data_IF_227849020511
#
_entry.id   IF_227849020511
#
_cell.length_a   1.000
_cell.length_b   1.000
_cell.length_c   1.000
_cell.angle_alpha   90.00
_cell.angle_beta   90.00
_cell.angle_gamma   90.00
#
_symmetry.space_group_name_H-M   'P 1'
#
loop_
_entity.id
_entity.type
_entity.pdbx_description
1 polymer ?
#
# COMPACT_ATOMS: atom_id res chain seq x y z
N UNK A 1 -14.37 43.81 -7.77
CA UNK A 1 -14.34 42.81 -6.83
C UNK A 1 -15.91 41.43 -7.22
N UNK A 2 -15.14 40.51 -7.47
CA UNK A 2 -16.62 39.09 -7.85
C UNK A 2 -15.37 38.12 -7.33
N UNK A 3 -15.04 37.46 -6.82
CA UNK A 3 -14.63 36.02 -6.60
C UNK A 3 -15.67 35.21 -6.59
N UNK A 4 -16.43 34.47 -7.22
CA UNK A 4 -17.35 33.50 -7.36
C UNK A 4 -16.34 32.22 -6.61
N UNK A 5 -16.59 31.45 -5.33
CA UNK A 5 -16.32 30.12 -4.99
C UNK A 5 -17.27 29.14 -6.26
N UNK A 6 -16.41 28.60 -7.25
CA UNK A 6 -17.13 27.55 -7.47
C UNK A 6 -16.09 26.50 -6.60
N UNK A 7 -17.43 25.96 -5.89
CA UNK A 7 -17.27 24.81 -5.43
C UNK A 7 -17.44 24.19 -5.96
N UNK A 8 -16.60 23.35 -6.80
CA UNK A 8 -17.19 22.07 -7.96
C UNK A 8 -17.96 21.00 -6.78
N UNK A 9 -19.18 20.87 -7.60
CA UNK A 9 -20.16 19.31 -6.64
C UNK A 9 -19.06 18.39 -6.45
N UNK A 10 -19.08 17.98 -5.39
CA UNK A 10 -18.58 16.64 -5.25
C UNK A 10 -19.51 15.40 -5.71
N UNK A 11 -18.44 15.28 -6.92
CA UNK A 11 -18.71 13.83 -7.49
C UNK A 11 -19.04 12.47 -6.42
N UNK A 12 -20.15 12.29 -6.92
CA UNK A 12 -21.18 10.91 -5.45
C UNK A 12 -21.48 9.92 -6.02
N UNK A 13 -21.23 8.68 -6.11
CA UNK A 13 -22.12 7.74 -6.50
C UNK A 13 -23.40 7.92 -6.21
N UNK A 14 -24.54 6.47 -6.58
CA UNK A 14 -25.63 6.72 -6.58
C UNK A 14 -26.00 6.40 -4.81
N UNK A 15 -25.08 6.14 -4.17
CA UNK A 15 -25.40 5.89 -3.01
C UNK A 15 -24.68 7.10 -1.91
N UNK A 16 -24.36 8.22 -2.89
CA UNK A 16 -24.05 9.42 -2.15
C UNK A 16 -22.71 9.57 -1.73
N UNK A 17 -22.01 8.54 -2.07
CA UNK A 17 -20.21 8.62 -1.18
C UNK A 17 -19.50 9.12 -2.37
N UNK A 18 -18.55 10.17 -2.01
CA UNK A 18 -17.53 10.79 -2.32
C UNK A 18 -16.99 10.26 -3.33
N UNK A 19 -17.31 9.93 -4.92
CA UNK A 19 -16.60 9.49 -5.87
C UNK A 19 -15.57 10.61 -6.31
N UNK A 20 -14.50 10.69 -6.69
CA UNK A 20 -13.72 11.30 -7.07
C UNK A 20 -13.20 11.01 -8.40
N UNK A 21 -13.69 11.33 -9.32
CA UNK A 21 -13.31 11.50 -10.93
C UNK A 21 -12.38 11.86 -10.98
N UNK A 22 -11.62 12.80 -10.75
CA UNK A 22 -10.08 13.33 -10.67
C UNK A 22 -9.30 11.76 -10.64
N UNK A 23 -8.43 11.90 -12.14
CA UNK A 23 -7.63 11.20 -11.92
C UNK A 23 -6.46 11.12 -10.86
N UNK A 24 -5.70 9.93 -10.74
CA UNK A 24 -4.97 9.75 -10.38
C UNK A 24 -3.56 9.22 -10.44
N UNK A 25 -2.33 9.20 -9.99
CA UNK A 25 -1.03 8.64 -10.40
C UNK A 25 -0.92 7.03 -9.82
N UNK A 26 0.03 6.46 -10.19
CA UNK A 26 0.42 5.19 -9.45
C UNK A 26 0.43 5.36 -7.64
N UNK A 27 0.72 6.78 -7.76
CA UNK A 27 0.47 6.98 -6.04
C UNK A 27 -0.37 7.44 -5.72
N UNK A 28 -2.18 6.94 -6.18
CA UNK A 28 -2.73 7.78 -5.70
C UNK A 28 -3.00 9.23 -5.37
N UNK A 29 -2.23 10.37 -5.95
CA UNK A 29 -1.96 11.65 -5.93
C UNK A 29 -2.83 11.88 -6.82
N UNK A 30 -3.48 12.84 -6.95
CA UNK A 30 -4.75 13.27 -7.96
C UNK A 30 -3.94 14.39 -8.74
N UNK A 31 -4.28 13.68 -10.14
CA UNK A 31 -3.97 14.77 -11.20
C UNK A 31 -4.51 15.94 -11.88
N UNK A 32 -4.40 16.58 -12.85
CA UNK A 32 -5.21 17.60 -13.81
C UNK A 32 -6.33 16.95 -13.99
N UNK A 33 -7.45 17.58 -14.41
CA UNK A 33 -8.41 16.89 -15.59
C UNK A 33 -7.89 16.66 -16.41
N UNK A 34 -8.50 16.06 -17.54
CA UNK A 34 -7.98 15.43 -19.04
C UNK A 34 -6.58 14.98 -18.81
N UNK A 35 -5.68 14.59 -17.85
CA UNK A 35 -4.62 13.78 -17.40
C UNK A 35 -5.23 12.52 -17.36
N UNK A 36 -4.78 11.29 -17.68
CA UNK A 36 -4.72 10.03 -17.65
C UNK A 36 -4.35 9.22 -16.04
N UNK A 37 -5.16 8.79 -15.80
CA UNK A 37 -5.01 8.73 -14.73
C UNK A 37 -4.68 6.82 -14.70
N UNK A 38 -3.97 5.91 -13.40
CA UNK A 38 -4.00 4.76 -13.35
C UNK A 38 -5.29 4.65 -12.79
N UNK A 39 -6.10 3.29 -13.58
CA UNK A 39 -7.31 2.56 -12.55
C UNK A 39 -7.27 2.60 -11.48
N UNK A 40 -8.22 2.82 -10.65
CA UNK A 40 -8.20 2.15 -8.80
C UNK A 40 -8.28 0.52 -9.48
N UNK A 41 -7.85 0.00 -8.40
CA UNK A 41 -7.75 -1.52 -8.37
C UNK A 41 -9.47 -1.86 -8.41
N UNK A 42 -10.41 -2.58 -8.28
CA UNK A 42 -11.56 -3.24 -7.90
C UNK A 42 -11.42 -3.68 -7.09
N UNK A 43 -12.24 -2.91 -5.76
CA UNK A 43 -12.39 -3.10 -4.42
C UNK A 43 -12.87 -4.39 -4.59
N UNK A 44 -13.06 -5.20 -3.39
CA UNK A 44 -13.56 -6.45 -2.62
C UNK A 44 -13.48 -7.48 -2.98
N UNK A 45 -12.49 -7.80 -4.22
CA UNK A 45 -11.56 -8.80 -5.16
C UNK A 45 -11.17 -9.85 -4.47
N UNK A 46 -11.62 -11.22 -4.02
CA UNK A 46 -11.41 -11.93 -2.81
C UNK A 46 -10.24 -12.78 -3.74
N UNK A 47 -9.31 -13.31 -3.76
CA UNK A 47 -8.20 -14.05 -3.83
C UNK A 47 -7.54 -14.53 -3.14
N UNK A 48 -7.10 -16.13 -3.95
CA UNK A 48 -6.38 -17.29 -3.14
C UNK A 48 -5.02 -16.39 -2.38
N UNK A 49 -4.39 -16.91 -1.28
CA UNK A 49 -3.37 -16.28 -0.69
C UNK A 49 -2.55 -15.87 -1.37
N UNK A 50 -2.15 -17.41 -2.50
CA UNK A 50 -0.48 -17.21 -3.09
C UNK A 50 -1.16 -16.02 -4.83
N UNK A 51 -2.33 -15.97 -5.24
CA UNK A 51 -2.25 -14.76 -6.18
C UNK A 51 -2.26 -13.38 -5.59
N UNK A 52 -3.15 -13.48 -4.14
CA UNK A 52 -3.05 -12.19 -3.47
C UNK A 52 -1.66 -11.36 -3.54
N UNK A 53 -0.31 -12.57 -3.38
CA UNK A 53 1.23 -12.23 -2.98
C UNK A 53 1.78 -11.91 -4.47
N UNK A 54 0.70 -12.54 -5.82
CA UNK A 54 1.46 -12.73 -6.70
C UNK A 54 1.20 -10.95 -7.70
N UNK A 55 -0.46 -10.61 -7.46
CA UNK A 55 -0.95 -9.50 -7.70
C UNK A 55 -0.06 -8.46 -6.97
N UNK A 56 -0.30 -8.49 -5.72
CA UNK A 56 0.88 -7.56 -4.97
C UNK A 56 2.36 -7.05 -5.47
N UNK A 57 3.10 -8.28 -5.93
CA UNK A 57 3.96 -8.36 -6.17
C UNK A 57 4.26 -7.51 -7.60
N UNK A 58 3.65 -7.77 -8.52
CA UNK A 58 3.49 -7.21 -9.84
C UNK A 58 2.73 -5.64 -9.43
N UNK A 59 2.39 -5.32 -8.81
CA UNK A 59 2.23 -4.02 -8.56
C UNK A 59 3.18 -3.12 -7.73
N UNK A 60 4.43 -3.74 -6.96
CA UNK A 60 5.17 -3.32 -6.32
C UNK A 60 6.21 -2.96 -7.21
N UNK A 61 6.54 -3.88 -8.61
CA UNK A 61 7.06 -4.26 -8.98
C UNK A 61 7.67 -2.51 -10.25
N UNK A 62 5.98 -2.45 -10.38
CA UNK A 62 5.60 -1.36 -11.07
C UNK A 62 5.49 0.12 -10.35
N UNK A 63 5.97 -0.14 -9.13
CA UNK A 63 5.88 1.31 -8.85
C UNK A 63 4.43 1.76 -7.89
N UNK A 64 3.62 0.49 -7.91
CA UNK A 64 2.22 1.25 -7.39
C UNK A 64 1.97 0.35 -5.95
N UNK A 65 2.50 0.81 -5.10
CA UNK A 65 2.37 0.25 -3.70
C UNK A 65 0.99 0.53 -2.92
N UNK A 66 0.52 1.32 -3.62
CA UNK A 66 -1.11 2.25 -3.06
C UNK A 66 -2.28 1.24 -3.34
N UNK A 67 -2.42 0.35 -4.51
CA UNK A 67 -2.65 -0.33 -5.41
C UNK A 67 -2.24 -1.56 -4.77
N UNK A 68 -0.94 -1.62 -4.13
CA UNK A 68 -0.43 -3.41 -3.17
C UNK A 68 -1.58 -3.05 -2.09
N UNK A 69 -1.03 -1.95 -1.05
CA UNK A 69 -1.79 -1.90 -0.11
C UNK A 69 -3.58 -2.62 -0.40
N UNK A 70 -4.27 -2.08 -1.24
CA UNK A 70 -5.48 -2.17 -1.73
C UNK A 70 -5.54 -4.06 -1.69
N UNK A 71 -4.69 -4.06 -2.23
CA UNK A 71 -4.93 -6.24 -2.39
C UNK A 71 -4.84 -6.34 -1.49
N UNK A 72 -3.73 -6.28 -0.29
CA UNK A 72 -3.37 -7.12 0.88
C UNK A 72 -4.63 -6.54 1.88
N UNK A 73 -5.43 -5.17 1.55
CA UNK A 73 -6.60 -4.86 2.56
C UNK A 73 -7.55 -5.95 2.29
N UNK A 74 -7.85 -6.61 1.25
CA UNK A 74 -8.72 -7.26 0.53
C UNK A 74 -8.69 -8.76 1.39
N UNK A 75 -7.00 -8.63 1.37
CA UNK A 75 -7.07 -10.15 1.50
C UNK A 75 -7.20 -10.04 3.25
N UNK A 76 -7.12 -9.12 4.22
CA UNK A 76 -7.26 -8.85 5.37
C UNK A 76 -8.87 -9.07 5.94
N UNK A 77 -9.66 -8.41 5.29
CA UNK A 77 -11.47 -8.11 5.27
C UNK A 77 -11.75 -9.48 4.58
N UNK A 78 -11.28 -10.40 3.94
CA UNK A 78 -12.08 -11.53 3.28
C UNK A 78 -10.99 -12.65 4.00
N UNK A 79 -9.79 -12.90 4.28
CA UNK A 79 -9.37 -14.28 4.50
C UNK A 79 -9.03 -14.89 5.69
N UNK A 80 -9.23 -15.55 6.23
CA UNK A 80 -9.29 -16.42 7.68
C UNK A 80 -8.28 -15.58 9.00
N UNK A 81 -8.93 -15.76 9.84
CA UNK A 81 -8.96 -15.12 10.78
C UNK A 81 -7.57 -14.87 11.49
N UNK A 82 -6.90 -16.08 11.82
CA UNK A 82 -5.81 -16.44 12.13
C UNK A 82 -4.07 -15.99 11.60
N UNK A 83 -4.76 -15.68 9.65
CA UNK A 83 -3.95 -14.47 8.99
C UNK A 83 -4.34 -12.93 8.94
N UNK A 84 -5.48 -12.83 9.76
CA UNK A 84 -5.77 -11.52 9.71
C UNK A 84 -4.50 -10.35 9.73
N UNK A 85 -3.87 -10.47 10.84
CA UNK A 85 -2.65 -10.26 11.34
C UNK A 85 -1.63 -9.52 9.94
N UNK A 86 -1.20 -10.72 9.70
CA UNK A 86 -0.03 -10.92 8.63
C UNK A 86 -0.55 -10.05 7.60
N UNK A 87 -2.04 -10.44 6.92
CA UNK A 87 -2.39 -9.42 5.79
C UNK A 87 -2.26 -7.74 5.84
N UNK A 88 -2.58 -7.36 7.22
CA UNK A 88 -2.77 -6.09 7.92
C UNK A 88 -1.42 -5.59 8.26
N UNK A 89 -0.57 -6.46 8.52
CA UNK A 89 0.85 -6.17 8.28
C UNK A 89 1.31 -5.69 7.22
N UNK A 90 1.17 -6.88 5.17
CA UNK A 90 1.40 -6.36 4.72
C UNK A 90 1.38 -4.98 4.10
N UNK A 91 -0.27 -5.01 4.23
CA UNK A 91 -1.13 -3.56 4.17
C UNK A 91 -0.21 -1.94 4.31
N UNK A 92 -0.09 -2.46 5.72
CA UNK A 92 0.76 -1.11 6.15
C UNK A 92 1.93 -1.41 5.74
N UNK A 93 3.05 -2.08 5.44
CA UNK A 93 4.34 -1.92 4.56
C UNK A 93 4.17 -1.01 3.12
N UNK A 94 3.18 -1.69 2.32
CA UNK A 94 3.08 -1.07 1.08
C UNK A 94 2.51 0.42 1.16
N UNK A 95 1.57 0.43 2.24
CA UNK A 95 0.91 1.91 2.41
C UNK A 95 2.18 3.04 3.42
N UNK A 96 3.16 2.78 4.10
CA UNK A 96 4.31 2.78 4.15
C UNK A 96 4.87 3.38 3.25
N UNK A 97 5.53 2.75 2.73
CA UNK A 97 6.33 2.65 1.20
C UNK A 97 5.62 3.98 0.41
N UNK A 98 4.14 3.68 -0.31
CA UNK A 98 3.50 4.90 -0.90
C UNK A 98 3.48 6.72 -0.28
N UNK A 99 3.02 6.41 1.50
CA UNK A 99 4.03 7.52 2.52
C UNK A 99 5.30 8.43 1.86
N UNK A 100 6.15 7.05 2.07
CA UNK A 100 7.57 7.79 2.04
C UNK A 100 7.96 8.34 0.28
N UNK A 101 7.03 7.42 -0.51
CA UNK A 101 7.54 7.91 -1.89
C UNK A 101 6.07 9.65 -2.11
N UNK A 102 5.77 9.59 -1.29
CA UNK A 102 4.68 10.73 -1.01
C UNK A 102 5.39 12.14 -0.63
N UNK A 103 6.37 11.56 -0.31
CA UNK A 103 7.39 12.92 0.86
C UNK A 103 6.97 13.09 2.68
N UNK A 104 5.74 11.97 2.62
CA UNK A 104 5.53 12.38 4.14
C UNK A 104 6.89 10.85 4.75
N UNK A 105 7.56 11.38 5.41
CA UNK A 105 8.68 10.56 6.33
C UNK A 105 8.26 9.95 6.85
N UNK A 106 8.15 10.99 7.85
CA UNK A 106 7.46 10.63 9.56
C UNK A 106 6.57 9.29 9.37
N UNK A 107 5.47 9.56 8.79
CA UNK A 107 4.62 8.79 8.29
C UNK A 107 4.63 7.32 7.76
N UNK A 108 5.04 7.51 7.06
CA UNK A 108 5.83 6.32 6.04
C UNK A 108 6.64 5.73 6.84
N UNK A 109 8.03 6.17 7.56
CA UNK A 109 8.59 5.34 8.43
C UNK A 109 7.79 4.78 9.46
N UNK A 110 6.76 5.69 10.48
CA UNK A 110 6.03 5.06 11.45
C UNK A 110 5.16 3.77 11.09
N UNK A 111 4.48 3.67 9.73
CA UNK A 111 4.04 2.81 8.79
C UNK A 111 5.30 1.09 8.56
N UNK A 112 5.76 1.38 8.15
CA UNK A 112 7.17 0.75 7.76
C UNK A 112 7.13 -0.22 9.05
N UNK A 113 7.65 0.43 9.88
CA UNK A 113 7.90 -0.29 11.09
C UNK A 113 6.75 -0.82 12.17
N UNK A 114 5.43 -0.09 12.28
CA UNK A 114 4.46 -1.16 12.51
C UNK A 114 4.00 -2.25 11.35
N UNK A 115 4.07 -2.11 10.36
CA UNK A 115 3.80 -3.24 9.39
C UNK A 115 5.00 -4.23 10.05
N UNK A 116 6.19 -4.51 10.10
CA UNK A 116 7.08 -4.78 10.62
C UNK A 116 7.23 -5.78 11.85
N UNK A 117 6.66 -4.58 12.36
CA UNK A 117 6.31 -5.28 14.02
C UNK A 117 4.98 -6.46 13.81
N UNK A 118 4.04 -6.19 13.16
CA UNK A 118 3.12 -7.31 12.86
C UNK A 118 3.10 -8.25 12.24
N UNK A 119 4.55 -8.46 11.36
CA UNK A 119 4.36 -9.66 10.24
C UNK A 119 5.48 -10.37 10.98
N UNK A 120 6.45 -9.93 11.94
CA UNK A 120 7.36 -10.74 12.59
C UNK A 120 6.98 -11.33 13.99
N UNK A 121 5.77 -10.25 14.55
CA UNK A 121 4.69 -10.90 15.36
C UNK A 121 3.86 -12.16 15.01
N UNK A 122 3.57 -12.24 13.99
CA UNK A 122 2.46 -13.17 13.09
C UNK A 122 3.57 -14.54 12.89
N UNK A 123 4.51 -13.89 12.25
CA UNK A 123 5.72 -15.23 12.19
C UNK A 123 5.81 -16.24 13.02
N UNK A 124 6.77 -15.55 14.17
CA UNK A 124 6.96 -16.35 15.41
C UNK A 124 5.87 -16.86 16.28
N UNK A 125 4.15 -16.24 15.70
CA UNK A 125 3.38 -17.40 16.50
C UNK A 125 2.60 -17.93 15.54
N UNK A 126 3.13 -17.72 14.21
CA UNK A 126 2.34 -19.23 13.13
C UNK A 126 2.89 -20.66 13.10
N UNK A 127 4.55 -20.45 13.14
CA UNK A 127 5.71 -21.17 13.17
C UNK A 127 6.21 -21.77 11.59
N UNK A 128 5.11 -20.68 10.60
CA UNK A 128 5.59 -21.30 9.46
C UNK A 128 6.45 -20.41 8.64
N UNK A 129 7.69 -20.84 8.29
CA UNK A 129 8.97 -20.25 7.42
C UNK A 129 8.85 -19.45 6.24
N UNK A 130 7.43 -19.72 5.38
CA UNK A 130 7.27 -19.29 4.40
C UNK A 130 6.10 -19.19 3.48
N UNK A 131 5.00 -18.32 4.41
CA UNK A 131 3.56 -18.48 4.32
C UNK A 131 3.59 -17.99 2.52
N UNK A 132 3.21 -18.73 1.57
CA UNK A 132 2.78 -18.59 0.23
C UNK A 132 3.83 -18.28 -0.60
N UNK A 133 4.92 -18.49 0.40
CA UNK A 133 6.65 -18.47 -0.57
C UNK A 133 6.71 -16.78 -0.44
N UNK A 134 6.93 -16.04 0.99
CA UNK A 134 7.21 -14.89 0.97
C UNK A 134 7.99 -14.96 1.71
N UNK A 135 8.80 -14.13 1.65
CA UNK A 135 10.54 -13.99 3.03
C UNK A 135 9.62 -12.89 3.78
N UNK A 136 9.23 -13.56 5.01
CA UNK A 136 8.52 -12.58 5.90
C UNK A 136 10.44 -11.86 6.66
N UNK A 137 10.97 -12.67 7.24
CA UNK A 137 12.11 -12.14 7.55
C UNK A 137 12.99 -11.14 6.68
N UNK A 138 12.91 -10.93 5.63
CA UNK A 138 13.07 -10.64 4.68
C UNK A 138 12.81 -9.13 4.55
N UNK A 139 11.39 -9.21 4.46
CA UNK A 139 10.53 -8.01 4.69
C UNK A 139 10.42 -7.08 5.65
N UNK A 140 10.87 -7.95 6.99
CA UNK A 140 10.91 -6.79 8.42
C UNK A 140 12.11 -6.22 8.37
N UNK A 141 13.50 -7.42 7.74
CA UNK A 141 14.38 -6.37 7.31
C UNK A 141 14.73 -5.58 6.47
N UNK A 142 13.93 -5.02 5.41
CA UNK A 142 13.95 -4.22 4.72
C UNK A 142 13.09 -3.32 5.36
N UNK A 143 12.03 -3.45 5.61
CA UNK A 143 11.22 -2.06 6.23
C UNK A 143 11.97 -1.45 7.15
N UNK A 144 12.42 -1.75 8.05
CA UNK A 144 12.96 -1.12 9.47
C UNK A 144 14.54 -0.75 8.45
N UNK A 145 14.72 -1.05 7.83
CA UNK A 145 16.08 -0.11 6.51
C UNK A 145 15.71 0.45 6.16
N UNK A 146 15.04 1.03 5.41
CA UNK A 146 13.75 1.68 4.73
C UNK A 146 13.62 2.71 5.72
N UNK A 147 12.60 2.27 6.76
CA UNK A 147 12.07 3.28 7.44
C UNK A 147 13.15 4.56 8.29
N UNK A 148 14.79 3.84 8.55
CA UNK A 148 15.74 4.55 8.94
C UNK A 148 16.04 5.50 7.57
N UNK A 149 16.33 4.86 6.27
CA UNK A 149 16.50 5.82 5.64
C UNK A 149 15.72 6.94 5.74
N UNK A 150 14.22 6.68 5.01
CA UNK A 150 13.47 7.31 4.89
C UNK A 150 13.45 8.76 5.92
N UNK A 151 13.38 8.39 7.80
CA UNK A 151 14.19 9.56 8.55
C UNK A 151 15.04 10.17 8.45
N UNK A 152 16.46 9.69 7.85
CA UNK A 152 17.37 10.77 7.57
C UNK A 152 17.47 11.37 6.20
N UNK A 153 17.15 10.98 5.32
CA UNK A 153 17.21 11.33 4.12
C UNK A 153 16.33 12.70 3.61
N UNK A 154 14.67 12.70 4.26
CA UNK A 154 14.05 13.75 3.84
C UNK A 154 13.24 13.96 3.05
N UNK A 155 14.41 13.56 1.28
CA UNK A 155 13.30 13.25 0.32
C UNK A 155 12.26 12.41 -0.11
N UNK A 156 11.66 12.33 -1.16
CA UNK A 156 10.54 11.15 -1.43
C UNK A 156 11.28 10.03 -1.78
N UNK A 157 11.23 8.92 -1.50
CA UNK A 157 11.69 7.82 -2.33
C UNK A 157 11.54 7.44 -3.43
N UNK A 158 12.21 6.80 -4.11
CA UNK A 158 11.31 6.22 -5.41
C UNK A 158 10.61 4.55 -4.85
N UNK A 159 9.52 4.69 -5.24
CA UNK A 159 8.64 3.59 -4.72
C UNK A 159 9.22 1.93 -5.48
N UNK A 160 9.24 2.08 -7.05
CA UNK A 160 9.80 1.36 -7.76
C UNK A 160 11.65 0.73 -7.52
N UNK A 161 12.16 1.01 -7.04
CA UNK A 161 13.21 1.47 -6.53
C UNK A 161 13.33 0.82 -5.29
N UNK A 162 12.81 1.21 -4.52
CA UNK A 162 12.49 0.60 -2.95
C UNK A 162 11.65 -0.79 -2.95
N UNK A 163 10.81 -0.72 -3.86
CA UNK A 163 9.81 -2.04 -3.77
C UNK A 163 10.52 -3.05 -2.92
N UNK A 164 9.97 -3.66 -2.17
CA UNK A 164 10.69 -5.28 -2.21
C UNK A 164 10.45 -6.39 -2.49
N UNK A 165 10.72 -7.47 -2.92
CA UNK A 165 10.67 -8.51 -3.61
C UNK A 165 9.84 -9.60 -1.88
N UNK A 166 8.97 -9.62 -2.03
CA UNK A 166 7.81 -10.60 -1.26
C UNK A 166 8.25 -12.19 -1.15
N UNK A 167 8.69 -12.35 -1.76
CA UNK A 167 9.22 -14.02 -1.84
C UNK A 167 10.66 -13.95 -2.81
N UNK A 168 11.36 -15.13 -2.53
CA UNK A 168 12.12 -14.97 -3.58
C UNK A 168 12.63 -15.26 -5.34
#
# INVERSE_FOLDING_TARGET
MTNAGDGGERDRDAEGRARSARPRDGLGRPLPYGAQGVPRQPEGVVRAPRETVAEAQALLDTGRPFHAHEVFEDAWKSGPEDERALWRGLAQLAVGLTHAARGNAVGGARLLRRGADAVEKWERGSGEDRPYGMDLAGLVRWARELAGRVEAGGDPVDAGVEAPRLGP
#
